data_IF_037858752809
#
_entry.id   IF_037858752809
#
_cell.length_a   1.000
_cell.length_b   1.000
_cell.length_c   1.000
_cell.angle_alpha   90.00
_cell.angle_beta   90.00
_cell.angle_gamma   90.00
#
_symmetry.space_group_name_H-M   'P 1'
#
loop_
_entity.id
_entity.type
_entity.pdbx_description
1 polymer ?
#
# COMPACT_ATOMS: atom_id res chain seq x y z
N UNK A 1 33.80 16.90 -44.57
CA UNK A 1 32.15 15.79 -44.58
C UNK A 1 31.33 16.33 -43.29
N UNK A 2 30.48 16.26 -43.24
CA UNK A 2 29.65 16.68 -41.88
C UNK A 2 29.60 15.59 -41.30
N UNK A 3 29.63 14.79 -39.62
CA UNK A 3 29.00 13.87 -39.03
C UNK A 3 27.80 14.62 -38.44
N UNK A 4 26.54 14.23 -38.64
CA UNK A 4 26.05 14.10 -37.59
C UNK A 4 25.90 13.72 -36.09
N UNK A 5 25.70 14.16 -35.45
CA UNK A 5 25.60 13.79 -33.94
C UNK A 5 24.30 13.27 -33.59
N UNK A 6 24.30 11.93 -33.54
CA UNK A 6 23.21 11.16 -33.30
C UNK A 6 21.97 11.46 -32.17
N UNK A 7 21.23 12.22 -32.33
CA UNK A 7 20.33 12.61 -30.18
C UNK A 7 20.13 11.49 -30.03
N UNK A 8 20.62 10.94 -28.94
CA UNK A 8 20.03 9.62 -27.92
C UNK A 8 19.03 9.73 -27.43
N UNK A 9 17.70 9.56 -27.69
CA UNK A 9 16.60 9.69 -27.24
C UNK A 9 16.26 8.79 -26.35
N UNK A 10 16.86 8.69 -24.87
CA UNK A 10 16.54 7.82 -23.66
C UNK A 10 15.22 8.06 -23.85
N UNK A 11 15.02 6.81 -24.20
CA UNK A 11 13.30 6.07 -23.51
C UNK A 11 13.67 5.87 -22.49
N UNK A 12 12.93 6.83 -20.95
CA UNK A 12 12.99 6.04 -19.74
C UNK A 12 12.02 4.99 -19.43
N UNK A 13 12.54 4.03 -19.88
CA UNK A 13 11.36 2.67 -19.15
C UNK A 13 10.77 2.77 -17.50
N UNK A 14 9.63 3.60 -17.98
CA UNK A 14 8.54 4.07 -16.22
C UNK A 14 8.83 2.46 -15.61
N UNK A 15 9.53 2.10 -14.51
CA UNK A 15 9.68 0.53 -13.65
C UNK A 15 9.07 1.26 -12.96
N UNK A 16 7.62 0.23 -12.66
CA UNK A 16 6.76 0.31 -11.27
C UNK A 16 6.79 -1.13 -10.53
N UNK A 17 7.63 -0.55 -9.52
CA UNK A 17 7.72 -1.59 -8.37
C UNK A 17 6.42 -1.81 -7.30
N UNK A 18 6.15 -2.79 -6.83
CA UNK A 18 5.27 -3.10 -6.20
C UNK A 18 5.36 -4.05 -5.02
N UNK A 19 5.40 -3.58 -3.62
CA UNK A 19 5.41 -4.56 -2.75
C UNK A 19 4.03 -4.29 -1.82
N UNK A 20 4.01 -5.65 -1.60
CA UNK A 20 2.49 -6.80 -1.22
C UNK A 20 2.99 -6.56 0.34
N UNK A 21 2.15 -5.98 1.47
CA UNK A 21 2.12 -5.97 2.50
C UNK A 21 1.14 -7.19 3.14
N UNK A 22 0.40 -6.82 2.93
CA UNK A 22 -1.00 -8.71 3.00
C UNK A 22 -1.70 -8.20 1.92
N UNK A 23 -1.73 -10.29 1.73
CA UNK A 23 -2.43 -10.86 0.90
C UNK A 23 -3.07 -12.12 1.46
N UNK A 24 -4.18 -11.89 1.62
CA UNK A 24 -5.27 -12.73 2.70
C UNK A 24 -6.43 -13.07 1.47
N UNK A 25 -6.45 -13.70 1.01
CA UNK A 25 -7.49 -14.13 -0.14
C UNK A 25 -8.05 -15.59 -0.14
N UNK A 26 -8.80 -15.71 1.51
CA UNK A 26 -9.00 -16.94 1.71
C UNK A 26 -10.32 -17.84 1.55
N UNK A 27 -10.58 -18.64 0.94
CA UNK A 27 -12.17 -19.34 0.41
C UNK A 27 -13.15 -18.55 1.32
N UNK A 28 -13.09 -18.50 2.81
CA UNK A 28 -13.90 -18.00 3.44
C UNK A 28 -13.91 -17.21 4.19
N UNK A 29 -13.75 -15.99 3.64
CA UNK A 29 -13.95 -14.30 4.19
C UNK A 29 -13.73 -13.31 3.10
N UNK A 30 -13.65 -12.34 2.98
CA UNK A 30 -13.65 -11.08 2.53
C UNK A 30 -11.88 -10.85 2.02
N UNK A 31 -12.00 -11.30 0.97
CA UNK A 31 -10.55 -10.92 0.54
C UNK A 31 -9.91 -9.39 0.91
N UNK A 32 -8.41 -9.47 2.10
CA UNK A 32 -8.37 -8.34 1.83
C UNK A 32 -6.33 -8.37 1.51
N UNK A 33 -6.27 -7.09 0.70
CA UNK A 33 -4.79 -7.14 0.24
C UNK A 33 -4.36 -5.19 0.26
N UNK A 34 -3.23 -5.12 0.62
CA UNK A 34 -2.70 -3.70 0.94
C UNK A 34 -1.42 -4.18 0.29
N UNK A 35 -0.68 -3.01 -0.19
CA UNK A 35 -0.19 -3.11 -1.69
C UNK A 35 0.64 -1.55 -1.76
N UNK A 36 2.12 -1.34 -1.82
CA UNK A 36 2.45 -0.14 -2.43
C UNK A 36 3.16 -0.29 -3.89
N UNK A 37 2.92 0.80 -4.69
CA UNK A 37 3.17 0.89 -5.74
C UNK A 37 4.10 1.98 -5.64
N UNK A 38 5.18 1.62 -6.45
CA UNK A 38 5.88 3.11 -7.09
C UNK A 38 5.75 3.38 -8.64
N UNK A 39 5.44 3.97 -8.55
CA UNK A 39 5.96 4.54 -10.22
C UNK A 39 6.43 6.07 -10.57
N UNK A 40 7.88 6.14 -11.37
CA UNK A 40 8.69 7.18 -11.29
C UNK A 40 8.35 8.12 -9.51
N UNK A 41 9.03 7.40 -8.94
CA UNK A 41 9.04 8.48 -7.60
C UNK A 41 7.76 8.64 -6.71
N UNK A 42 6.65 7.94 -7.39
CA UNK A 42 5.60 7.89 -6.54
C UNK A 42 4.86 7.24 -5.96
N UNK A 43 4.78 7.28 -4.43
CA UNK A 43 4.17 5.91 -3.91
C UNK A 43 2.59 5.83 -3.81
N UNK A 44 2.26 5.26 -4.41
CA UNK A 44 0.50 4.64 -4.07
C UNK A 44 0.20 3.71 -3.38
N UNK A 45 -0.57 3.83 -2.32
CA UNK A 45 -1.09 2.72 -1.30
C UNK A 45 -2.15 2.29 -2.16
N UNK A 46 -2.62 1.22 -2.69
CA UNK A 46 -3.70 0.34 -2.74
C UNK A 46 -4.44 -0.55 -1.86
N UNK A 47 -5.32 -0.49 -1.93
CA UNK A 47 -6.35 -1.40 -0.29
C UNK A 47 -7.16 -1.86 -1.09
N UNK A 48 -7.37 -3.25 -0.47
CA UNK A 48 -8.58 -4.30 -0.90
C UNK A 48 -9.94 -3.75 0.06
N UNK A 49 -10.85 -2.91 0.02
CA UNK A 49 -11.95 -3.13 1.55
C UNK A 49 -12.33 -4.16 1.38
N UNK A 50 -13.19 -4.71 2.70
CA UNK A 50 -13.98 -5.94 3.04
C UNK A 50 -14.84 -6.31 2.39
N UNK A 51 -15.32 -4.88 1.74
CA UNK A 51 -16.42 -5.22 1.05
C UNK A 51 -16.14 -5.82 -1.23
N UNK A 52 -14.74 -6.54 -1.19
CA UNK A 52 -14.15 -6.29 -2.46
C UNK A 52 -13.69 -5.33 -3.49
N UNK A 53 -13.85 -4.20 -2.81
CA UNK A 53 -13.43 -2.76 -3.63
C UNK A 53 -11.98 -2.42 -3.43
N UNK A 54 -11.74 -2.16 -4.85
CA UNK A 54 -10.12 -1.45 -4.79
C UNK A 54 -10.18 -0.32 -4.63
N UNK A 55 -9.53 0.74 -3.57
CA UNK A 55 -9.08 1.74 -3.43
C UNK A 55 -7.74 2.13 -3.37
N UNK A 56 -7.83 3.60 -3.99
CA UNK A 56 -6.06 4.06 -3.84
C UNK A 56 -5.94 5.23 -3.77
N UNK A 57 -4.69 5.39 -3.31
CA UNK A 57 -4.42 7.14 -2.71
C UNK A 57 -2.98 7.21 -2.30
N UNK A 58 -2.68 8.47 -3.08
CA UNK A 58 -1.27 8.37 -2.77
C UNK A 58 -0.36 8.44 -1.43
N UNK A 59 0.26 7.63 -0.97
CA UNK A 59 1.22 7.34 -0.04
C UNK A 59 2.32 8.31 -0.05
N UNK A 60 2.43 9.18 0.93
CA UNK A 60 4.10 9.87 1.46
C UNK A 60 5.00 9.61 1.37
N UNK A 61 5.79 9.65 0.56
CA UNK A 61 7.57 9.51 1.38
C UNK A 61 7.56 9.17 2.81
N UNK A 62 7.63 10.23 3.71
CA UNK A 62 6.95 9.71 4.95
C UNK A 62 6.04 9.12 5.73
N UNK A 63 4.91 8.64 5.22
CA UNK A 63 4.01 7.68 5.89
C UNK A 63 5.01 6.60 5.49
N UNK A 64 5.39 6.13 4.26
CA UNK A 64 6.34 4.89 3.76
C UNK A 64 7.28 4.26 4.81
N UNK A 65 8.21 5.91 5.20
CA UNK A 65 9.27 5.46 5.67
C UNK A 65 9.22 5.25 7.39
N UNK A 66 8.66 5.73 7.68
CA UNK A 66 8.12 5.49 9.37
C UNK A 66 7.02 3.85 9.45
N UNK A 67 7.05 3.52 8.00
CA UNK A 67 6.25 2.02 8.40
C UNK A 67 4.83 2.39 9.22
N UNK A 68 3.90 3.37 9.56
CA UNK A 68 2.57 3.48 9.60
C UNK A 68 2.07 4.00 8.65
N UNK A 69 0.92 3.29 8.10
CA UNK A 69 0.30 3.56 7.15
C UNK A 69 -1.58 3.89 7.60
N UNK A 70 -1.90 5.09 7.09
CA UNK A 70 -3.58 4.85 7.56
C UNK A 70 -4.23 4.33 6.80
N UNK A 71 -4.92 3.36 6.83
CA UNK A 71 -5.72 2.51 5.89
C UNK A 71 -7.49 2.84 5.89
N UNK A 72 -7.92 2.72 4.92
CA UNK A 72 -9.63 3.28 4.83
C UNK A 72 -10.19 2.52 5.41
N UNK A 73 -10.97 3.44 6.16
CA UNK A 73 -11.70 3.08 7.20
C UNK A 73 -13.05 3.19 6.97
N UNK A 74 -14.30 2.32 7.69
CA UNK A 74 -15.59 2.85 8.27
C UNK A 74 -15.82 4.25 8.38
N UNK A 75 -16.82 4.97 8.97
CA UNK A 75 -16.95 6.26 9.69
C UNK A 75 -16.92 6.21 11.00
N UNK A 76 -15.82 6.67 11.84
CA UNK A 76 -16.09 6.86 13.15
C UNK A 76 -14.95 6.01 13.58
N UNK A 77 -14.25 5.11 12.13
CA UNK A 77 -13.16 3.98 12.80
C UNK A 77 -11.92 4.94 12.45
N UNK A 78 -10.83 4.40 12.71
CA UNK A 78 -9.45 4.44 12.26
C UNK A 78 -8.63 3.29 12.62
N UNK A 79 -8.00 2.55 10.99
CA UNK A 79 -7.08 1.55 10.83
C UNK A 79 -5.45 2.24 10.56
N UNK A 80 -4.93 1.72 11.62
CA UNK A 80 -3.61 1.70 11.21
C UNK A 80 -2.89 0.60 11.12
N UNK A 81 -2.40 0.59 9.95
CA UNK A 81 -1.27 -0.61 9.40
C UNK A 81 0.19 -0.29 9.49
N UNK A 82 0.69 -0.72 10.47
CA UNK A 82 2.22 -0.19 11.16
C UNK A 82 3.06 -1.70 11.10
N UNK A 83 4.19 -1.77 11.22
CA UNK A 83 5.26 -2.49 10.76
C UNK A 83 5.83 -2.19 12.74
N UNK A 84 5.71 -3.64 13.22
CA UNK A 84 6.23 -3.51 14.20
C UNK A 84 7.30 -4.77 14.15
N UNK A 85 8.59 -4.30 14.72
CA UNK A 85 9.86 -5.74 14.78
C UNK A 85 9.57 -5.62 12.77
N UNK A 86 9.54 -7.20 12.72
CA UNK A 86 9.48 -7.62 11.20
C UNK A 86 7.86 -7.86 10.82
N UNK A 87 6.82 -8.02 11.58
CA UNK A 87 5.52 -8.13 10.97
C UNK A 87 4.96 -7.02 11.27
N UNK A 88 3.82 -6.65 9.99
CA UNK A 88 2.79 -5.90 9.70
C UNK A 88 1.67 -6.60 10.88
N UNK A 89 1.09 -5.16 11.46
CA UNK A 89 0.32 -5.44 12.30
C UNK A 89 -1.27 -4.52 11.79
N UNK A 90 -2.49 -4.88 12.26
CA UNK A 90 -3.85 -3.72 12.33
C UNK A 90 -3.88 -2.92 13.67
N UNK A 91 -3.97 -1.95 13.65
CA UNK A 91 -4.23 -0.80 15.03
C UNK A 91 -5.86 -0.55 14.63
N UNK A 92 -6.93 -0.82 14.72
CA UNK A 92 -8.39 -0.73 14.60
C UNK A 92 -9.08 0.33 16.29
N UNK A 93 -9.13 1.29 16.16
CA UNK A 93 -9.83 2.13 16.98
C UNK A 93 -11.36 2.76 16.33
N UNK A 94 -12.48 2.23 17.10
CA UNK A 94 -13.66 2.89 16.68
C UNK A 94 -14.73 3.13 18.28
N UNK A 95 -15.78 3.51 17.99
CA UNK A 95 -16.70 3.41 18.83
C UNK A 95 -16.83 2.79 20.20
N UNK A 96 -15.96 2.37 21.25
CA UNK A 96 -16.60 1.42 22.51
C UNK A 96 -15.01 0.43 21.81
N UNK A 97 -14.52 0.32 20.99
CA UNK A 97 -13.51 -0.76 21.15
C UNK A 97 -12.03 -0.35 20.31
N UNK A 98 -11.12 -1.13 20.80
CA UNK A 98 -9.58 -0.43 20.39
C UNK A 98 -9.08 -1.98 20.38
N UNK A 99 -8.76 -2.57 19.26
CA UNK A 99 -8.23 -3.90 18.60
C UNK A 99 -7.13 -3.67 18.03
N UNK A 100 -6.35 -4.81 18.39
CA UNK A 100 -4.87 -4.98 17.47
C UNK A 100 -5.14 -6.36 16.85
N UNK A 101 -4.57 -6.39 15.92
CA UNK A 101 -4.05 -8.10 14.92
C UNK A 101 -2.84 -7.63 14.36
N UNK A 102 -2.23 -9.43 14.06
CA UNK A 102 -1.30 -9.20 13.00
C UNK A 102 -1.77 -9.29 12.01
N UNK A 103 -1.04 -9.19 10.76
CA UNK A 103 -1.94 -8.71 9.71
C UNK A 103 -1.28 -9.92 8.66
N UNK A 104 -1.76 -11.02 8.82
CA UNK A 104 -2.32 -12.64 8.72
C UNK A 104 -3.31 -13.13 8.33
N UNK A 105 -3.20 -14.06 7.52
CA UNK A 105 -4.56 -15.24 7.13
C UNK A 105 -4.88 -16.06 8.06
N UNK A 106 -5.63 -15.57 9.20
CA UNK A 106 -6.02 -16.52 10.36
C UNK A 106 -7.36 -16.59 10.83
#
# INVERSE_FOLDING_TARGET
MKFLVGFLMLIAWNQANAATLLNCNVSDGADQQVMVIETNGNLTLRELTMGGRWIERALTAKEWSSKKILLHSAPGEKTIFAKVGSEWTFHVTGPGYDSYGYADCF
#
